data_IF_163651900606
#
_entry.id   IF_163651900606
#
_cell.length_a   1.000
_cell.length_b   1.000
_cell.length_c   1.000
_cell.angle_alpha   90.00
_cell.angle_beta   90.00
_cell.angle_gamma   90.00
#
_symmetry.space_group_name_H-M   'P 1'
#
loop_
_entity.id
_entity.type
_entity.pdbx_description
1 polymer ?
#
# COMPACT_ATOMS: atom_id res chain seq x y z
N UNK A 1 28.50 25.81 -17.48
CA UNK A 1 28.26 24.96 -18.09
C UNK A 1 28.47 23.40 -16.98
N UNK A 2 26.89 23.31 -16.25
CA UNK A 2 27.08 22.26 -15.70
C UNK A 2 27.49 21.29 -16.04
N UNK A 3 28.66 20.32 -15.67
CA UNK A 3 28.60 19.12 -16.70
C UNK A 3 27.79 18.01 -16.46
N UNK A 4 27.86 17.34 -17.41
CA UNK A 4 26.46 16.55 -17.76
C UNK A 4 26.85 15.47 -16.81
N UNK A 5 25.87 15.26 -15.96
CA UNK A 5 25.51 14.24 -14.40
C UNK A 5 25.91 13.24 -14.62
N UNK A 6 27.12 12.88 -13.50
CA UNK A 6 27.83 11.54 -13.71
C UNK A 6 27.30 10.49 -13.29
N UNK A 7 26.55 9.84 -14.12
CA UNK A 7 25.98 8.17 -13.64
C UNK A 7 27.22 7.44 -12.35
N UNK A 8 26.41 6.89 -11.41
CA UNK A 8 26.81 5.38 -10.83
C UNK A 8 26.86 4.71 -11.49
N UNK A 9 27.25 3.62 -11.83
CA UNK A 9 27.06 2.59 -13.38
C UNK A 9 27.48 1.50 -12.57
N UNK A 10 26.65 0.32 -12.12
CA UNK A 10 27.11 -0.87 -11.77
C UNK A 10 25.98 -2.30 -12.81
N UNK A 11 26.70 -2.32 -14.25
CA UNK A 11 26.13 -3.20 -15.42
C UNK A 11 26.87 -4.15 -15.17
N UNK A 12 26.52 -5.33 -15.36
CA UNK A 12 26.99 -6.75 -15.83
C UNK A 12 26.40 -7.30 -17.13
N UNK A 13 27.32 -7.77 -18.08
CA UNK A 13 26.91 -8.15 -19.37
C UNK A 13 25.58 -8.58 -19.50
N UNK A 14 25.48 -9.61 -18.92
CA UNK A 14 24.24 -10.55 -18.62
C UNK A 14 23.44 -9.99 -17.51
N UNK A 15 23.31 -8.58 -17.05
CA UNK A 15 22.59 -8.30 -15.84
C UNK A 15 21.51 -7.53 -16.30
N UNK A 16 19.72 -8.22 -15.32
CA UNK A 16 18.77 -7.14 -15.52
C UNK A 16 18.86 -6.26 -14.64
N UNK A 17 18.21 -4.70 -15.09
CA UNK A 17 18.10 -3.33 -13.90
C UNK A 17 17.61 -4.01 -12.74
N UNK A 18 17.70 -3.44 -11.76
CA UNK A 18 16.83 -3.75 -10.60
C UNK A 18 16.58 -2.17 -9.82
N UNK A 19 17.79 -1.37 -9.80
CA UNK A 19 17.74 0.26 -9.35
C UNK A 19 18.21 0.90 -10.51
N UNK A 20 17.17 1.71 -10.67
CA UNK A 20 17.87 3.10 -11.81
C UNK A 20 17.51 4.48 -10.86
N UNK A 21 18.06 5.35 -10.90
CA UNK A 21 17.83 6.59 -11.05
C UNK A 21 17.87 8.04 -11.41
N UNK A 22 16.99 8.71 -11.49
CA UNK A 22 17.26 9.66 -12.71
C UNK A 22 17.37 11.14 -11.87
N UNK A 23 17.99 11.98 -12.18
CA UNK A 23 18.06 13.37 -12.13
C UNK A 23 17.30 14.47 -12.84
N UNK A 24 16.26 15.23 -12.85
CA UNK A 24 15.65 16.06 -13.48
C UNK A 24 15.75 17.36 -13.17
N UNK A 25 16.04 18.10 -14.41
CA UNK A 25 16.77 19.41 -14.21
C UNK A 25 15.68 20.47 -14.20
N UNK A 26 14.16 20.30 -14.91
CA UNK A 26 13.38 20.61 -15.11
C UNK A 26 12.72 20.66 -16.37
N UNK A 27 13.36 19.84 -17.70
CA UNK A 27 12.71 19.78 -18.95
C UNK A 27 13.27 19.00 -19.23
N UNK A 28 14.44 18.24 -18.81
CA UNK A 28 15.35 16.49 -19.01
C UNK A 28 15.66 15.59 -18.02
N UNK A 29 15.56 14.19 -18.26
CA UNK A 29 15.54 13.21 -17.27
C UNK A 29 16.87 12.54 -17.62
N UNK A 30 17.87 12.77 -16.88
CA UNK A 30 19.34 12.15 -16.97
C UNK A 30 19.07 10.94 -15.98
N UNK A 31 20.05 9.75 -16.76
CA UNK A 31 20.14 8.48 -15.92
C UNK A 31 21.96 8.99 -14.65
N UNK A 32 21.67 9.12 -13.42
CA UNK A 32 22.34 8.92 -12.46
C UNK A 32 22.52 7.83 -11.88
N UNK A 33 21.84 7.07 -11.67
CA UNK A 33 22.46 5.58 -11.17
C UNK A 33 21.52 4.48 -11.35
N UNK A 34 22.30 3.08 -12.22
CA UNK A 34 21.78 2.27 -12.32
C UNK A 34 22.55 1.59 -11.78
N UNK A 35 21.91 0.33 -11.45
CA UNK A 35 22.17 -1.16 -10.57
C UNK A 35 21.76 -2.41 -11.50
N UNK A 36 22.65 -2.96 -12.62
CA UNK A 36 22.06 -4.43 -13.48
C UNK A 36 23.06 -5.26 -12.85
N UNK A 37 22.52 -6.02 -11.60
CA UNK A 37 23.57 -7.11 -11.42
C UNK A 37 23.32 -8.82 -12.35
N UNK A 38 24.35 -9.42 -12.32
CA UNK A 38 24.06 -10.00 -13.30
C UNK A 38 23.30 -11.72 -12.82
N UNK A 39 22.90 -12.23 -13.89
CA UNK A 39 21.63 -13.02 -13.65
C UNK A 39 21.99 -14.44 -13.63
N UNK A 40 23.55 -14.67 -14.43
CA UNK A 40 24.08 -15.99 -13.95
C UNK A 40 24.31 -16.60 -13.17
N UNK A 41 23.45 -17.84 -13.10
CA UNK A 41 23.54 -18.68 -11.49
C UNK A 41 24.76 -19.39 -10.86
N UNK A 42 25.64 -19.73 -12.08
CA UNK A 42 27.40 -19.80 -11.47
C UNK A 42 27.95 -18.30 -11.42
N UNK A 43 28.01 -17.25 -11.45
CA UNK A 43 28.40 -16.23 -10.67
C UNK A 43 28.50 -16.26 -9.14
N UNK A 44 29.38 -15.95 -8.95
CA UNK A 44 29.79 -16.06 -7.30
C UNK A 44 28.57 -15.17 -6.27
N UNK A 45 28.07 -13.63 -6.91
CA UNK A 45 27.34 -13.05 -6.13
C UNK A 45 25.66 -13.66 -6.31
N UNK A 46 25.58 -15.11 -7.17
CA UNK A 46 24.28 -15.61 -7.36
C UNK A 46 24.45 -16.79 -6.57
N UNK A 47 24.95 -17.46 -6.22
CA UNK A 47 25.71 -19.01 -5.62
C UNK A 47 24.32 -18.95 -4.28
N UNK A 48 23.89 -20.21 -4.65
CA UNK A 48 22.44 -20.57 -3.77
C UNK A 48 21.52 -19.17 -3.83
N UNK A 49 21.38 -18.39 -4.56
CA UNK A 49 20.03 -17.62 -4.77
C UNK A 49 18.87 -18.24 -5.15
N UNK A 50 19.14 -19.84 -5.86
CA UNK A 50 17.25 -19.84 -6.03
C UNK A 50 16.70 -19.81 -7.17
N UNK A 51 17.67 -18.63 -8.14
CA UNK A 51 17.16 -17.57 -9.28
C UNK A 51 16.60 -16.39 -8.90
N UNK A 52 17.04 -16.36 -7.41
CA UNK A 52 16.37 -14.77 -6.79
C UNK A 52 17.67 -13.78 -7.46
N UNK A 53 17.64 -12.88 -8.18
CA UNK A 53 18.35 -11.76 -8.42
C UNK A 53 18.74 -10.51 -7.00
N UNK A 54 19.92 -10.54 -7.18
CA UNK A 54 20.50 -9.35 -6.91
C UNK A 54 19.58 -7.68 -6.39
N UNK A 55 18.50 -8.04 -5.54
CA UNK A 55 17.60 -6.99 -5.45
C UNK A 55 16.89 -6.79 -4.46
N UNK A 56 16.40 -5.82 -3.87
CA UNK A 56 16.11 -5.19 -2.79
C UNK A 56 14.33 -5.80 -2.56
N UNK A 57 13.86 -5.99 -3.75
CA UNK A 57 12.56 -6.76 -4.00
C UNK A 57 12.69 -8.25 -4.40
N UNK A 58 13.74 -8.70 -4.67
CA UNK A 58 13.78 -10.38 -4.03
C UNK A 58 14.67 -10.80 -2.67
N UNK A 59 15.04 -10.26 -1.99
CA UNK A 59 15.37 -10.24 -0.51
C UNK A 59 13.67 -10.05 -0.01
N UNK A 60 12.91 -9.35 -0.26
CA UNK A 60 11.40 -9.22 -0.03
C UNK A 60 10.52 -10.78 -0.11
N UNK A 61 11.22 -11.30 -1.89
CA UNK A 61 10.33 -12.60 -2.17
C UNK A 61 10.82 -13.32 -1.40
N UNK A 62 12.19 -13.41 -1.18
CA UNK A 62 12.99 -14.17 0.08
C UNK A 62 12.61 -14.38 0.86
N UNK A 63 11.89 -13.76 1.66
CA UNK A 63 11.38 -13.72 3.37
C UNK A 63 10.04 -13.94 3.11
N UNK A 64 9.30 -13.45 2.11
CA UNK A 64 7.93 -13.97 2.17
C UNK A 64 8.06 -15.30 1.80
N UNK A 65 9.12 -16.24 0.81
CA UNK A 65 8.59 -17.65 0.95
C UNK A 65 8.87 -18.24 2.01
N UNK A 66 10.31 -17.80 2.81
CA UNK A 66 10.82 -18.31 3.84
C UNK A 66 9.90 -17.68 5.36
N UNK A 67 8.88 -17.07 5.19
CA UNK A 67 7.92 -16.68 6.40
C UNK A 67 6.74 -17.46 5.97
N UNK A 68 6.67 -17.41 4.96
CA UNK A 68 4.59 -17.60 4.68
C UNK A 68 4.53 -18.89 3.19
N UNK A 69 5.67 -19.61 3.02
CA UNK A 69 5.67 -20.16 1.81
C UNK A 69 5.54 -20.07 0.41
N UNK A 70 5.37 -18.48 -0.08
CA UNK A 70 4.84 -17.89 -1.09
C UNK A 70 5.46 -16.66 -1.21
N UNK A 71 5.21 -16.41 -2.88
CA UNK A 71 6.35 -15.28 -3.26
C UNK A 71 5.75 -13.99 -3.49
N UNK A 72 4.43 -13.87 -3.34
CA UNK A 72 3.80 -12.58 -2.99
C UNK A 72 3.28 -11.78 -1.48
N UNK A 73 3.51 -12.00 -0.61
CA UNK A 73 3.25 -12.02 0.21
C UNK A 73 4.64 -10.92 1.37
N UNK A 74 4.67 -9.98 0.49
CA UNK A 74 5.90 -8.75 1.06
C UNK A 74 5.30 -8.63 2.02
N UNK A 75 3.64 -7.81 1.74
CA UNK A 75 2.72 -7.07 2.78
C UNK A 75 2.67 -7.41 4.27
N UNK A 76 2.65 -9.34 3.83
CA UNK A 76 2.35 -9.67 5.66
C UNK A 76 4.28 -10.22 6.65
N UNK A 77 4.78 -9.55 5.62
CA UNK A 77 6.26 -9.87 5.97
C UNK A 77 6.66 -8.68 7.15
N UNK A 78 5.91 -7.08 6.09
CA UNK A 78 6.09 -5.93 6.62
C UNK A 78 5.40 -5.78 7.80
N UNK A 79 3.78 -6.08 7.89
CA UNK A 79 2.68 -6.49 9.16
C UNK A 79 3.22 -7.27 9.87
N UNK A 80 4.18 -8.53 9.82
CA UNK A 80 4.60 -9.08 11.14
C UNK A 80 5.85 -8.48 11.47
N UNK A 81 7.02 -7.51 10.98
CA UNK A 81 8.16 -7.21 11.18
C UNK A 81 8.03 -6.18 12.17
N UNK A 82 6.54 -5.17 12.50
CA UNK A 82 6.30 -4.42 13.97
C UNK A 82 6.13 -5.22 15.29
N UNK A 83 6.11 -6.82 15.19
CA UNK A 83 6.06 -7.48 16.18
C UNK A 83 7.60 -7.89 16.60
N UNK A 84 8.15 -7.82 15.73
CA UNK A 84 9.65 -8.74 15.55
C UNK A 84 11.10 -7.74 15.99
N UNK A 85 12.42 -8.23 16.78
CA UNK A 85 12.74 -7.38 17.27
C UNK A 85 14.66 -8.29 16.70
N UNK A 86 15.37 -7.14 16.59
CA UNK A 86 16.47 -7.01 15.58
C UNK A 86 17.94 -7.41 15.86
N UNK A 87 17.90 -7.18 17.54
CA UNK A 87 19.15 -7.76 18.56
C UNK A 87 20.07 -8.99 17.75
N UNK A 88 19.32 -10.02 17.55
CA UNK A 88 19.86 -10.95 17.34
C UNK A 88 20.56 -10.90 16.00
N UNK A 89 20.05 -10.51 15.19
CA UNK A 89 20.88 -10.26 13.88
C UNK A 89 20.97 -8.65 13.64
N UNK A 90 21.51 -7.85 14.69
CA UNK A 90 22.46 -6.51 14.61
C UNK A 90 23.55 -6.68 13.67
N UNK A 91 24.76 -7.82 13.56
CA UNK A 91 25.46 -8.35 13.22
C UNK A 91 25.34 -8.71 12.09
N UNK A 92 24.12 -9.59 11.69
CA UNK A 92 23.96 -9.80 9.84
C UNK A 92 24.16 -9.07 9.14
N UNK A 93 25.14 -9.01 8.38
CA UNK A 93 25.59 -8.17 7.19
C UNK A 93 24.75 -9.05 5.94
N UNK A 94 23.31 -9.11 5.36
CA UNK A 94 23.15 -9.81 4.12
C UNK A 94 22.97 -8.92 3.31
N UNK A 95 22.23 -7.54 3.61
CA UNK A 95 22.43 -6.62 2.24
C UNK A 95 22.77 -5.56 2.57
N UNK A 96 23.65 -5.20 1.35
CA UNK A 96 24.79 -3.70 1.99
C UNK A 96 24.90 -2.90 0.67
N UNK A 97 25.40 -1.74 0.83
CA UNK A 97 25.34 -1.47 -0.20
C UNK A 97 27.02 -0.21 0.20
N UNK A 98 28.19 -0.34 -1.00
CA UNK A 98 29.56 0.31 -0.30
C UNK A 98 28.97 1.97 -0.56
N UNK A 99 30.34 2.28 -0.30
CA UNK A 99 30.77 3.63 -1.03
C UNK A 99 30.11 4.24 -2.44
N UNK A 100 30.58 3.28 -2.95
CA UNK A 100 30.41 3.71 -4.85
C UNK A 100 29.40 3.09 -5.09
N UNK A 101 28.24 3.03 -4.04
CA UNK A 101 26.65 2.70 -4.68
C UNK A 101 26.80 0.93 -4.89
N UNK A 102 27.32 0.22 -4.92
CA UNK A 102 27.35 -1.34 -5.02
C UNK A 102 26.45 -1.88 -4.16
N UNK A 103 25.40 -2.60 -4.64
CA UNK A 103 24.49 -3.18 -3.85
C UNK A 103 24.73 -4.68 -4.09
N UNK A 104 25.10 -4.97 -2.75
CA UNK A 104 25.34 -6.75 -2.49
C UNK A 104 24.38 -7.46 -1.30
N UNK A 105 24.23 -8.45 -1.96
CA UNK A 105 22.82 -9.39 -1.23
C UNK A 105 23.82 -10.87 -0.79
N UNK A 106 23.90 -11.57 0.03
CA UNK A 106 25.01 -12.43 0.20
C UNK A 106 23.45 -13.84 0.60
N UNK A 107 23.32 -14.34 -0.53
CA UNK A 107 22.40 -14.98 -0.54
C UNK A 107 22.78 -16.76 0.24
N UNK A 108 24.13 -17.10 0.21
CA UNK A 108 24.74 -18.10 0.93
C UNK A 108 24.75 -18.00 2.23
N UNK A 109 25.29 -17.00 2.95
CA UNK A 109 25.18 -16.43 4.33
C UNK A 109 23.57 -16.41 5.00
N UNK A 110 22.76 -16.01 4.07
CA UNK A 110 21.28 -15.90 4.05
C UNK A 110 20.36 -17.52 4.20
N UNK A 111 21.00 -18.21 3.19
CA UNK A 111 20.46 -19.86 3.62
C UNK A 111 21.11 -20.15 4.86
N UNK A 112 22.60 -20.17 5.04
CA UNK A 112 23.49 -20.59 5.45
C UNK A 112 22.56 -20.48 6.97
N UNK A 113 22.36 -19.20 7.46
CA UNK A 113 21.87 -18.67 8.99
C UNK A 113 20.27 -19.24 8.58
N UNK A 114 19.30 -19.52 7.96
CA UNK A 114 18.06 -19.56 7.73
C UNK A 114 17.46 -20.98 7.09
N UNK A 115 17.97 -21.84 7.86
CA UNK A 115 17.05 -22.96 7.29
C UNK A 115 15.89 -23.55 6.89
N UNK A 116 14.73 -23.00 8.10
CA UNK A 116 13.84 -23.89 8.39
C UNK A 116 12.62 -22.83 8.04
N UNK A 117 12.49 -23.02 6.74
CA UNK A 117 11.31 -22.05 6.27
C UNK A 117 10.02 -22.35 6.75
N UNK A 118 8.86 -21.67 6.86
CA UNK A 118 7.41 -22.23 7.29
C UNK A 118 6.45 -22.63 5.70
N UNK A 119 6.90 -23.76 5.50
CA UNK A 119 6.55 -24.52 4.45
C UNK A 119 5.36 -25.26 4.35
N UNK A 120 4.74 -25.18 5.76
CA UNK A 120 3.07 -25.38 5.99
C UNK A 120 1.72 -24.35 6.15
N UNK A 121 2.41 -23.34 5.79
CA UNK A 121 1.73 -22.34 6.00
C UNK A 121 0.79 -21.94 7.05
N UNK A 122 1.90 -21.96 8.15
CA UNK A 122 0.71 -21.88 9.46
C UNK A 122 1.04 -20.17 9.83
N UNK A 123 -0.15 -19.63 10.97
CA UNK A 123 -0.34 -18.56 11.35
C UNK A 123 1.10 -17.93 12.17
N UNK A 124 1.66 -17.23 11.60
CA UNK A 124 2.48 -16.73 12.45
C UNK A 124 2.57 -15.41 13.43
N UNK A 125 1.33 -15.99 13.75
CA UNK A 125 0.84 -14.63 14.84
C UNK A 125 0.87 -15.47 16.14
N UNK A 126 2.14 -14.08 16.66
CA UNK A 126 3.35 -14.40 18.13
C UNK A 126 4.47 -15.42 17.83
N UNK A 127 4.96 -15.68 16.53
CA UNK A 127 5.95 -16.67 16.04
C UNK A 127 7.43 -16.02 16.48
N UNK A 128 8.24 -15.63 17.30
CA UNK A 128 9.09 -14.34 17.39
C UNK A 128 10.12 -14.56 16.57
N UNK A 129 10.72 -16.44 16.11
CA UNK A 129 11.64 -16.30 14.88
C UNK A 129 11.40 -15.25 13.57
N UNK A 130 9.79 -15.61 12.86
CA UNK A 130 9.67 -14.96 12.18
C UNK A 130 9.76 -13.74 12.22
N UNK A 131 9.01 -13.14 12.87
CA UNK A 131 8.87 -11.98 13.54
C UNK A 131 10.52 -11.24 13.07
N UNK A 132 11.35 -11.66 14.11
CA UNK A 132 12.75 -11.37 14.02
C UNK A 132 13.46 -10.90 12.66
N UNK A 133 12.78 -12.30 11.76
CA UNK A 133 13.56 -12.29 10.10
C UNK A 133 12.79 -10.86 9.80
N UNK A 134 11.21 -10.74 9.55
CA UNK A 134 10.90 -9.77 8.93
C UNK A 134 11.27 -8.36 9.59
N UNK A 135 11.51 -8.02 10.92
CA UNK A 135 12.22 -7.22 11.48
C UNK A 135 13.55 -7.22 10.62
N UNK A 136 14.27 -7.54 10.63
CA UNK A 136 15.59 -7.62 10.19
C UNK A 136 15.62 -7.05 8.57
N UNK A 137 14.69 -7.92 7.49
CA UNK A 137 14.46 -7.66 6.61
C UNK A 137 14.01 -6.07 6.44
N UNK A 138 12.88 -5.37 6.91
CA UNK A 138 12.53 -4.30 7.46
C UNK A 138 13.58 -3.00 7.11
N UNK A 139 14.75 -3.71 8.33
CA UNK A 139 15.60 -2.55 9.00
C UNK A 139 16.69 -2.66 7.68
N UNK A 140 16.82 -3.96 7.16
CA UNK A 140 18.13 -3.88 6.72
C UNK A 140 17.58 -3.19 4.62
N UNK A 141 16.45 -3.42 4.74
CA UNK A 141 15.42 -2.29 3.34
C UNK A 141 15.68 -0.69 3.49
N UNK A 142 15.45 -0.37 4.80
CA UNK A 142 15.46 1.00 5.55
C UNK A 142 16.72 1.70 4.90
N UNK A 143 17.80 0.70 5.75
CA UNK A 143 19.28 0.85 6.10
C UNK A 143 19.77 1.09 4.37
N UNK A 144 19.83 0.34 3.39
CA UNK A 144 20.34 0.41 1.83
C UNK A 144 19.39 1.94 1.07
N UNK A 145 17.90 1.69 1.51
CA UNK A 145 17.54 2.87 0.83
C UNK A 145 18.09 4.18 1.16
N UNK A 146 18.72 4.44 2.38
CA UNK A 146 18.69 5.54 3.06
C UNK A 146 20.28 5.77 3.09
N UNK A 147 21.10 4.42 2.59
CA UNK A 147 22.51 4.44 2.23
C UNK A 147 22.88 5.10 0.61
N UNK A 148 21.60 4.36 -0.58
CA UNK A 148 21.84 4.69 -1.76
C UNK A 148 21.60 6.13 -1.98
N UNK A 149 20.20 6.78 -1.17
CA UNK A 149 19.66 8.17 -1.22
C UNK A 149 20.70 8.92 -1.02
N UNK A 150 21.43 8.86 0.37
CA UNK A 150 22.82 9.82 0.95
C UNK A 150 23.76 9.73 -0.03
N UNK A 151 24.09 8.84 -0.79
CA UNK A 151 25.39 8.97 -1.85
C UNK A 151 24.55 9.55 -3.09
N UNK A 152 23.09 9.58 -3.57
CA UNK A 152 22.76 10.51 -4.58
C UNK A 152 22.68 11.97 -4.28
N UNK A 153 21.88 12.09 -2.85
CA UNK A 153 22.03 13.23 -2.36
C UNK A 153 23.36 14.08 -2.41
N UNK A 154 24.19 13.56 -1.83
CA UNK A 154 25.59 14.15 -2.22
C UNK A 154 26.10 14.78 -3.44
N UNK A 155 25.69 13.85 -4.75
CA UNK A 155 25.93 14.03 -5.89
C UNK A 155 25.11 15.49 -6.77
N UNK A 156 23.82 15.11 -6.43
CA UNK A 156 22.65 15.64 -6.63
C UNK A 156 21.97 16.56 -5.96
N UNK A 157 22.06 18.19 -5.87
CA UNK A 157 21.50 18.53 -4.87
C UNK A 157 20.12 18.97 -5.39
N UNK A 158 19.23 18.09 -5.00
CA UNK A 158 17.82 18.21 -5.19
C UNK A 158 17.09 17.87 -3.74
N UNK A 159 15.83 19.45 -3.86
CA UNK A 159 14.83 18.95 -2.87
C UNK A 159 13.83 18.07 -2.83
N UNK A 160 13.49 17.20 -4.40
CA UNK A 160 12.32 16.84 -4.26
C UNK A 160 12.52 15.15 -4.48
N UNK A 161 12.58 14.58 -4.14
CA UNK A 161 12.60 13.14 -4.31
C UNK A 161 10.90 12.17 -5.26
N UNK A 162 11.13 11.75 -6.04
CA UNK A 162 10.15 11.02 -6.95
C UNK A 162 10.59 9.91 -6.94
N UNK A 163 9.62 8.55 -5.81
CA UNK A 163 9.82 7.26 -5.59
C UNK A 163 8.88 6.52 -5.81
N UNK A 164 9.45 5.21 -7.02
CA UNK A 164 8.77 4.33 -7.39
C UNK A 164 9.56 2.96 -7.47
N UNK A 165 8.61 1.83 -7.88
CA UNK A 165 8.52 0.20 -8.01
C UNK A 165 8.08 -0.04 -6.69
N UNK A 166 8.17 -1.49 -6.69
CA UNK A 166 7.18 -2.56 -5.45
C UNK A 166 7.94 -2.14 -4.14
N UNK A 167 8.90 -1.75 -4.26
CA UNK A 167 9.53 -1.41 -2.60
C UNK A 167 9.14 -0.38 -2.26
N UNK A 168 8.66 0.28 -3.14
CA UNK A 168 7.95 2.01 -2.70
C UNK A 168 7.13 1.82 -1.72
N UNK A 169 6.17 0.65 -1.99
CA UNK A 169 5.01 0.30 -1.23
C UNK A 169 4.85 -0.19 0.36
N UNK A 170 6.48 0.04 0.41
CA UNK A 170 6.96 -0.05 1.80
C UNK A 170 6.84 1.24 2.03
N UNK A 171 5.89 1.46 3.36
CA UNK A 171 5.14 2.82 4.14
C UNK A 171 6.47 2.81 5.46
N UNK A 172 6.62 1.78 6.12
CA UNK A 172 7.50 1.92 7.18
C UNK A 172 8.93 3.06 6.73
N UNK A 173 9.45 1.99 5.64
CA UNK A 173 10.64 2.49 4.75
C UNK A 173 10.23 4.35 4.18
N UNK A 174 9.15 4.12 3.61
CA UNK A 174 9.09 5.48 3.01
C UNK A 174 8.95 6.97 4.27
N UNK A 175 8.24 6.55 5.62
CA UNK A 175 7.74 7.35 6.24
C UNK A 175 9.29 7.70 6.94
N UNK A 176 10.35 6.45 7.12
CA UNK A 176 11.62 6.70 7.30
C UNK A 176 12.63 7.91 6.04
N UNK A 177 12.09 7.84 5.49
CA UNK A 177 12.67 9.09 3.93
C UNK A 177 12.37 10.28 4.51
N UNK A 178 11.06 10.26 4.95
CA UNK A 178 10.53 11.98 4.70
C UNK A 178 10.96 11.97 6.14
N UNK A 179 10.90 11.66 7.34
CA UNK A 179 11.08 11.91 8.36
C UNK A 179 13.09 12.26 8.64
N UNK A 180 13.77 12.24 7.50
CA UNK A 180 14.95 11.95 7.75
C UNK A 180 15.44 13.33 7.05
N UNK A 181 14.60 14.25 6.50
CA UNK A 181 14.78 15.21 6.09
C UNK A 181 15.92 15.96 5.12
N UNK A 182 16.00 14.50 4.14
CA UNK A 182 16.95 14.01 2.97
C UNK A 182 16.84 15.15 1.95
N UNK A 183 15.42 14.88 2.15
CA UNK A 183 14.28 15.42 0.91
C UNK A 183 13.26 16.58 1.36
N UNK A 184 12.69 17.44 1.19
CA UNK A 184 12.50 18.35 1.66
C UNK A 184 10.58 18.04 0.75
N UNK A 185 10.55 17.38 -0.03
CA UNK A 185 9.65 17.09 -0.60
C UNK A 185 9.65 15.61 -0.96
N UNK A 186 8.84 14.18 -0.72
CA UNK A 186 9.01 12.70 -1.15
C UNK A 186 7.61 12.59 -1.81
N UNK A 187 7.45 12.61 -3.48
CA UNK A 187 6.45 12.42 -3.93
C UNK A 187 6.36 10.73 -4.34
N UNK A 188 4.90 10.22 -3.97
CA UNK A 188 4.66 8.80 -4.01
C UNK A 188 3.02 8.97 -4.52
N UNK A 189 2.75 8.36 -5.83
CA UNK A 189 1.33 7.90 -6.01
C UNK A 189 1.12 7.09 -5.65
N UNK A 190 -0.49 6.44 -6.10
CA UNK A 190 -1.09 5.09 -5.82
C UNK A 190 -0.60 4.06 -6.01
N UNK A 191 0.13 3.90 -7.53
CA UNK A 191 0.60 3.25 -8.48
C UNK A 191 2.24 3.46 -9.04
N UNK A 192 2.76 3.40 -7.72
CA UNK A 192 4.18 3.10 -7.77
C UNK A 192 4.85 1.54 -8.35
N UNK A 193 4.02 0.65 -8.22
CA UNK A 193 4.46 -0.60 -8.68
C UNK A 193 4.46 -0.84 -10.28
N UNK A 194 4.61 -2.07 -11.20
CA UNK A 194 4.60 -2.66 -11.83
C UNK A 194 3.28 -1.82 -12.85
N UNK A 195 2.16 -1.52 -12.03
CA UNK A 195 1.18 -1.18 -13.14
C UNK A 195 1.18 0.49 -13.34
N UNK A 196 1.80 1.25 -12.43
CA UNK A 196 1.94 2.27 -12.79
C UNK A 196 3.10 2.78 -14.09
N UNK A 197 3.75 1.24 -14.47
CA UNK A 197 4.52 1.77 -15.80
C UNK A 197 3.80 1.69 -17.10
N UNK A 198 2.72 1.42 -17.35
CA UNK A 198 2.01 1.50 -18.28
C UNK A 198 1.65 3.23 -18.60
N UNK A 199 0.80 3.74 -17.39
CA UNK A 199 1.06 5.45 -17.38
C UNK A 199 2.40 6.19 -17.74
N UNK A 200 3.36 5.95 -17.01
CA UNK A 200 5.23 5.97 -17.39
C UNK A 200 5.60 5.53 -18.84
N UNK A 201 5.34 4.84 -19.58
CA UNK A 201 5.47 4.82 -20.98
C UNK A 201 4.71 5.26 -22.06
N UNK A 202 2.92 5.46 -21.42
CA UNK A 202 2.39 6.50 -22.27
C UNK A 202 3.47 7.68 -22.16
N UNK A 203 3.10 8.61 -20.88
CA UNK A 203 4.17 9.79 -20.90
C UNK A 203 5.43 10.02 -21.61
N UNK A 204 6.05 8.76 -21.41
CA UNK A 204 7.56 8.86 -22.31
C UNK A 204 7.20 9.09 -23.64
N UNK A 205 6.49 8.31 -23.98
CA UNK A 205 6.19 8.31 -25.86
C UNK A 205 4.86 9.53 -26.24
N UNK A 206 4.45 10.29 -25.27
CA UNK A 206 4.11 11.61 -25.71
C UNK A 206 4.77 12.51 -25.62
N UNK A 207 6.29 12.38 -24.42
CA UNK A 207 7.21 13.57 -24.66
C UNK A 207 7.45 13.01 -26.04
N UNK A 208 8.17 12.19 -26.30
CA UNK A 208 9.14 12.23 -27.28
C UNK A 208 8.30 12.76 -28.44
N UNK A 209 6.97 11.87 -28.76
CA UNK A 209 6.37 12.85 -30.06
C UNK A 209 5.86 13.88 -30.10
N UNK A 210 5.46 14.31 -29.03
CA UNK A 210 4.55 15.80 -28.65
C UNK A 210 5.69 16.93 -28.43
N UNK A 211 7.08 16.62 -28.06
CA UNK A 211 8.16 17.68 -27.54
C UNK A 211 7.80 18.40 -26.95
N UNK A 212 6.66 18.47 -25.80
CA UNK A 212 6.08 19.27 -25.07
C UNK A 212 5.63 18.27 -24.35
N UNK A 213 5.89 19.03 -22.41
CA UNK A 213 5.12 18.39 -21.62
C UNK A 213 4.10 19.42 -21.24
N UNK A 214 2.97 18.27 -21.00
CA UNK A 214 1.62 18.65 -20.18
C UNK A 214 1.72 18.75 -19.15
N UNK A 215 1.59 19.98 -18.27
CA UNK A 215 1.27 19.27 -17.05
C UNK A 215 -0.31 19.14 -16.41
N UNK A 216 -0.57 17.70 -15.93
CA UNK A 216 -2.03 17.75 -15.43
C UNK A 216 -2.14 17.62 -13.80
N UNK A 217 -3.38 17.66 -13.65
CA UNK A 217 -3.43 17.45 -12.15
C UNK A 217 -3.34 15.77 -11.73
N UNK A 218 -2.40 14.84 -11.11
CA UNK A 218 -2.45 13.84 -10.42
C UNK A 218 -3.52 13.40 -10.26
N UNK A 219 -4.46 12.24 -10.56
CA UNK A 219 -5.49 11.80 -9.64
C UNK A 219 -4.82 10.12 -9.60
N UNK A 220 -5.28 9.55 -8.86
CA UNK A 220 -5.28 8.03 -8.35
C UNK A 220 -6.79 7.33 -9.10
N UNK A 221 -7.67 7.78 -9.47
CA UNK A 221 -8.46 7.53 -9.91
C UNK A 221 -9.59 7.44 -11.20
N UNK A 222 -8.65 6.13 -12.09
CA UNK A 222 -8.81 6.18 -13.26
C UNK A 222 -9.35 5.68 -14.03
N UNK A 223 -10.18 4.10 -13.28
CA UNK A 223 -10.96 3.04 -13.32
C UNK A 223 -12.29 4.23 -14.03
N UNK A 224 -13.54 3.52 -14.46
CA UNK A 224 -15.14 3.57 -14.90
C UNK A 224 -15.96 4.32 -13.54
N UNK A 225 -16.44 5.41 -14.22
CA UNK A 225 -17.55 5.69 -13.47
C UNK A 225 -19.07 5.35 -13.55
N UNK A 226 -19.89 5.01 -12.84
CA UNK A 226 -21.36 4.30 -13.16
C UNK A 226 -22.21 5.18 -13.10
N UNK A 227 -23.48 5.42 -13.65
CA UNK A 227 -24.36 6.35 -13.53
C UNK A 227 -25.49 5.29 -12.69
N UNK A 228 -25.90 6.00 -11.76
CA UNK A 228 -27.07 5.74 -11.15
C UNK A 228 -28.12 4.03 -11.96
N UNK A 229 -28.33 4.52 -13.45
CA UNK A 229 -28.99 3.39 -13.87
C UNK A 229 -28.81 2.10 -14.28
N UNK A 230 -27.11 2.56 -14.64
CA UNK A 230 -26.49 1.54 -14.66
C UNK A 230 -26.19 0.76 -13.54
N UNK A 231 -25.99 0.98 -12.39
CA UNK A 231 -26.19 0.62 -11.17
C UNK A 231 -27.48 0.04 -11.00
N UNK A 232 -28.64 0.66 -11.01
CA UNK A 232 -29.80 -0.20 -11.10
C UNK A 232 -30.18 -1.26 -12.00
N UNK A 233 -29.42 -1.43 -13.00
CA UNK A 233 -30.14 -2.31 -13.82
C UNK A 233 -28.83 -3.77 -13.20
N UNK A 234 -28.07 -3.30 -12.78
CA UNK A 234 -27.05 -4.45 -12.52
C UNK A 234 -27.87 -4.56 -10.95
N UNK A 235 -28.24 -4.14 -10.18
CA UNK A 235 -28.90 -4.77 -8.87
C UNK A 235 -30.33 -5.41 -9.17
N UNK A 236 -31.04 -4.96 -10.28
CA UNK A 236 -32.42 -5.67 -10.90
C UNK A 236 -31.77 -7.45 -11.15
N UNK A 237 -30.62 -7.56 -11.69
CA UNK A 237 -30.17 -9.30 -11.84
C UNK A 237 -29.83 -9.86 -10.52
N UNK A 238 -29.93 -9.07 -9.37
CA UNK A 238 -30.04 -10.20 -8.00
C UNK A 238 -31.27 -9.31 -7.08
N UNK A 239 -31.57 -10.77 -6.36
CA UNK A 239 -32.80 -10.43 -5.30
C UNK A 239 -32.32 -10.18 -4.33
N UNK A 240 -32.04 -8.73 -4.28
CA UNK A 240 -31.68 -8.25 -3.09
C UNK A 240 -32.52 -7.41 -1.95
N UNK A 241 -32.79 -7.16 -1.26
CA UNK A 241 -33.67 -5.27 -0.82
C UNK A 241 -32.80 -4.17 -0.99
N UNK A 242 -32.92 -3.27 -1.88
CA UNK A 242 -32.36 -2.40 -2.04
C UNK A 242 -33.51 -0.72 -1.81
N UNK A 243 -33.07 0.29 -1.68
CA UNK A 243 -33.41 1.29 -1.51
C UNK A 243 -32.85 2.43 -2.17
N UNK A 244 -33.50 3.28 -2.57
CA UNK A 244 -32.97 4.88 -3.40
C UNK A 244 -32.87 5.44 -2.83
N UNK A 245 -31.85 6.24 -1.99
CA UNK A 245 -31.44 7.71 -0.82
C UNK A 245 -30.71 8.47 -1.68
N UNK A 246 -31.73 9.63 -1.35
CA UNK A 246 -31.41 11.06 -1.97
C UNK A 246 -29.85 11.20 -1.24
N UNK A 247 -28.88 12.48 -2.01
CA UNK A 247 -27.23 11.93 -2.22
C UNK A 247 -26.86 12.94 -1.07
N UNK A 248 -27.89 13.74 0.03
CA UNK A 248 -27.71 14.51 0.72
C UNK A 248 -27.80 13.65 2.25
N UNK A 249 -28.60 13.02 1.94
CA UNK A 249 -29.17 11.55 3.19
C UNK A 249 -28.29 10.67 3.34
N UNK A 250 -27.60 10.18 2.06
CA UNK A 250 -26.85 8.67 2.03
C UNK A 250 -25.75 8.39 3.20
N UNK A 251 -25.09 10.11 3.07
CA UNK A 251 -24.05 9.80 3.68
C UNK A 251 -23.94 9.77 5.24
N UNK A 252 -25.21 10.16 5.98
CA UNK A 252 -25.67 10.40 7.05
C UNK A 252 -26.51 8.50 7.22
N UNK A 253 -26.90 8.00 6.71
CA UNK A 253 -27.41 6.31 6.64
C UNK A 253 -25.90 5.66 6.49
N UNK A 254 -25.36 6.14 6.02
CA UNK A 254 -24.09 4.69 5.92
C UNK A 254 -23.34 5.01 7.23
N UNK A 255 -22.86 6.34 7.74
CA UNK A 255 -22.58 6.86 8.80
C UNK A 255 -23.08 6.60 9.91
N UNK A 256 -24.31 6.24 10.15
CA UNK A 256 -25.24 5.61 10.80
C UNK A 256 -24.79 3.94 11.43
N UNK A 257 -25.19 3.38 9.92
CA UNK A 257 -24.71 2.02 10.05
C UNK A 257 -23.09 2.27 10.40
N UNK A 258 -22.19 2.42 10.21
CA UNK A 258 -21.17 2.63 10.43
C UNK A 258 -20.77 2.96 12.02
N UNK A 259 -21.87 3.63 12.54
CA UNK A 259 -21.91 4.14 13.84
C UNK A 259 -22.21 2.55 15.20
N UNK A 260 -23.08 2.69 14.38
CA UNK A 260 -23.75 1.06 14.94
C UNK A 260 -23.13 -0.18 14.32
N UNK A 261 -21.69 -0.18 13.80
CA UNK A 261 -20.40 -1.00 13.91
C UNK A 261 -21.14 -1.82 12.60
N UNK A 262 -21.81 -1.81 12.30
CA UNK A 262 -22.39 -2.22 11.05
C UNK A 262 -20.51 -2.31 9.90
N UNK A 263 -20.52 -3.14 8.72
CA UNK A 263 -19.51 -2.98 8.09
C UNK A 263 -20.30 -2.76 6.48
N UNK A 264 -19.91 -1.97 5.93
CA UNK A 264 -20.39 -1.41 4.89
C UNK A 264 -19.44 -1.89 3.43
N UNK A 265 -20.02 -2.36 2.34
CA UNK A 265 -19.31 -2.07 1.18
C UNK A 265 -19.57 -1.01 0.59
N UNK A 266 -18.82 -0.18 0.15
CA UNK A 266 -18.99 0.98 -0.20
C UNK A 266 -18.23 1.55 -1.74
N UNK A 267 -18.80 1.50 -2.45
CA UNK A 267 -18.51 1.83 -4.31
C UNK A 267 -19.60 3.36 -4.71
N UNK A 268 -18.51 3.90 -5.11
CA UNK A 268 -18.80 5.33 -5.56
C UNK A 268 -17.64 5.43 -6.52
N UNK A 269 -18.01 6.58 -7.89
CA UNK A 269 -17.26 6.86 -8.54
C UNK A 269 -16.39 6.23 -9.41
N UNK A 270 -15.09 6.73 -10.04
CA UNK A 270 -14.01 6.31 -10.72
C UNK A 270 -13.08 4.93 -9.64
N UNK A 271 -13.21 4.24 -9.94
CA UNK A 271 -12.24 3.17 -8.83
C UNK A 271 -10.92 3.70 -9.10
N UNK A 272 -10.23 3.71 -8.00
CA UNK A 272 -8.42 3.53 -8.16
C UNK A 272 -8.04 2.55 -8.35
N UNK A 273 -6.91 3.26 -9.02
CA UNK A 273 -5.44 2.58 -9.86
C UNK A 273 -4.80 2.30 -8.55
N UNK A 274 -4.29 1.00 -8.68
CA UNK A 274 -3.39 0.71 -7.81
C UNK A 274 -3.83 -0.59 -6.75
N UNK A 275 -2.91 -0.87 -5.79
CA UNK A 275 -2.97 -2.16 -4.92
C UNK A 275 -3.80 -1.94 -3.44
N UNK A 276 -4.16 -0.34 -3.56
CA UNK A 276 -4.77 0.10 -2.26
C UNK A 276 -6.28 0.52 -2.66
N UNK A 277 -7.45 0.12 -2.06
CA UNK A 277 -8.39 0.76 -2.08
C UNK A 277 -8.56 2.33 -1.30
N UNK A 278 -9.05 2.92 -1.73
CA UNK A 278 -8.77 4.81 -1.20
C UNK A 278 -10.08 5.44 -1.33
N UNK A 279 -11.06 4.61 -1.22
CA UNK A 279 -12.29 5.02 -0.69
C UNK A 279 -13.65 5.27 -2.08
N UNK A 280 -13.65 4.57 -2.79
CA UNK A 280 -14.40 4.01 -3.94
C UNK A 280 -14.55 2.77 -4.37
N UNK A 281 -13.50 1.88 -4.07
CA UNK A 281 -14.52 0.39 -3.90
C UNK A 281 -13.66 -0.05 -2.80
N UNK A 282 -14.66 0.25 -1.39
CA UNK A 282 -13.95 0.10 0.00
C UNK A 282 -14.82 -0.84 0.33
N UNK A 283 -14.24 -1.52 1.73
CA UNK A 283 -14.97 -2.33 3.03
C UNK A 283 -14.85 -1.28 3.79
N UNK A 284 -16.15 -0.66 4.60
CA UNK A 284 -15.50 0.78 5.53
C UNK A 284 -16.46 0.07 6.96
N UNK A 285 -15.96 0.70 7.98
CA UNK A 285 -15.93 0.07 9.34
C UNK A 285 -15.77 0.79 10.24
N UNK A 286 -16.25 1.13 11.24
CA UNK A 286 -16.06 1.87 12.43
C UNK A 286 -14.52 1.99 13.24
N UNK A 287 -13.62 2.64 13.65
CA UNK A 287 -12.83 2.45 13.98
C UNK A 287 -12.22 2.43 14.92
N UNK A 288 -13.24 2.83 16.04
CA UNK A 288 -13.16 2.70 17.43
C UNK A 288 -13.57 1.28 17.99
N UNK A 289 -14.64 0.49 17.20
CA UNK A 289 -14.69 -0.30 18.17
C UNK A 289 -14.09 -1.50 18.12
N UNK A 290 -13.70 -1.86 19.65
CA UNK A 290 -12.86 -3.76 19.63
C UNK A 290 -12.85 -4.29 19.20
N UNK A 291 -13.85 -5.17 18.91
CA UNK A 291 -14.54 -5.84 17.92
C UNK A 291 -14.35 -5.91 16.51
N UNK A 292 -14.15 -4.91 16.16
CA UNK A 292 -14.15 -4.51 14.53
C UNK A 292 -13.31 -5.75 13.93
N UNK A 293 -12.01 -5.65 14.13
CA UNK A 293 -10.94 -6.00 13.30
C UNK A 293 -11.19 -7.70 13.52
N UNK A 294 -11.66 -8.14 14.96
CA UNK A 294 -12.07 -9.47 14.65
C UNK A 294 -13.09 -9.85 13.74
N UNK A 295 -14.18 -9.08 13.93
CA UNK A 295 -15.19 -9.68 12.79
C UNK A 295 -14.74 -9.28 11.36
N UNK A 296 -13.58 -8.21 10.83
CA UNK A 296 -13.13 -8.47 9.72
C UNK A 296 -12.45 -9.43 9.56
N UNK A 297 -11.09 -9.66 9.97
CA UNK A 297 -10.52 -10.88 9.82
C UNK A 297 -11.27 -12.16 9.93
N UNK A 298 -12.22 -12.34 10.62
CA UNK A 298 -12.30 -13.73 10.52
C UNK A 298 -13.88 -14.08 9.71
N UNK A 299 -14.54 -12.75 9.72
CA UNK A 299 -16.25 -12.71 9.31
C UNK A 299 -16.04 -12.36 7.85
N UNK A 300 -14.96 -11.56 7.31
CA UNK A 300 -14.93 -10.70 6.25
C UNK A 300 -13.88 -11.13 5.29
N UNK A 301 -12.83 -10.88 5.79
CA UNK A 301 -11.75 -10.89 4.82
C UNK A 301 -10.40 -12.40 5.15
N UNK A 302 -11.27 -13.14 6.28
CA UNK A 302 -10.20 -14.49 6.67
C UNK A 302 -9.07 -14.69 6.45
N UNK A 303 -8.50 -13.52 6.89
CA UNK A 303 -6.92 -12.95 7.02
C UNK A 303 -6.28 -13.38 8.54
N UNK A 304 -5.12 -13.53 8.31
CA UNK A 304 -4.00 -13.88 9.70
C UNK A 304 -4.30 -12.12 10.60
N UNK A 305 -3.81 -12.63 12.02
CA UNK A 305 -4.95 -11.89 12.86
C UNK A 305 -3.61 -10.44 12.87
N UNK A 306 -2.59 -10.37 12.89
CA UNK A 306 -1.82 -9.37 12.77
C UNK A 306 -1.72 -8.26 11.92
N UNK A 307 -2.27 -8.40 10.63
CA UNK A 307 -2.58 -7.90 9.71
C UNK A 307 -3.04 -6.47 10.29
N UNK A 308 -2.57 -5.22 9.96
CA UNK A 308 -3.39 -3.95 9.61
C UNK A 308 -4.67 -3.43 9.05
N UNK A 309 -5.17 -2.77 9.31
CA UNK A 309 -6.56 -2.32 8.91
C UNK A 309 -5.94 -0.80 8.78
N UNK A 310 -6.10 0.22 7.46
CA UNK A 310 -5.67 1.79 7.27
C UNK A 310 -7.04 2.71 7.66
N UNK A 311 -6.52 3.82 8.43
CA UNK A 311 -7.42 4.65 8.50
C UNK A 311 -7.71 5.17 7.34
N UNK A 312 -8.85 6.00 7.18
CA UNK A 312 -9.20 6.87 6.00
C UNK A 312 -9.74 8.20 7.24
N UNK A 313 -8.71 9.89 7.30
CA UNK A 313 -9.39 11.04 8.04
C UNK A 313 -9.11 12.10 7.55
N UNK A 314 -10.20 13.07 7.79
CA UNK A 314 -10.04 14.09 6.72
C UNK A 314 -8.63 15.12 7.19
N UNK A 315 -8.23 15.49 5.81
CA UNK A 315 -6.88 16.11 6.31
C UNK A 315 -6.57 17.35 6.76
N UNK A 316 -7.78 17.83 6.88
CA UNK A 316 -7.57 19.09 7.94
C UNK A 316 -7.29 18.59 9.77
N UNK A 317 -7.92 17.36 10.24
CA UNK A 317 -7.82 16.37 11.09
C UNK A 317 -6.93 15.38 11.26
N UNK A 318 -6.39 15.32 10.29
CA UNK A 318 -5.23 14.07 10.73
C UNK A 318 -4.13 14.55 11.82
N UNK A 319 -3.57 15.49 11.59
CA UNK A 319 -2.10 15.70 12.98
C UNK A 319 -2.59 15.67 14.18
N UNK A 320 -4.17 15.59 14.41
CA UNK A 320 -4.67 15.25 15.91
C UNK A 320 -5.26 14.07 15.91
N UNK A 321 -4.79 13.12 15.62
CA UNK A 321 -5.10 11.89 15.35
C UNK A 321 -3.32 10.78 15.21
N UNK A 322 -3.22 11.32 14.56
CA UNK A 322 -1.71 10.80 13.86
C UNK A 322 -0.86 11.26 13.70
N UNK A 323 0.59 10.99 14.20
CA UNK A 323 1.70 11.55 14.22
C UNK A 323 2.39 11.49 12.43
N UNK A 324 1.90 12.50 11.88
CA UNK A 324 1.87 12.72 10.65
C UNK A 324 2.26 14.03 10.41
N UNK A 325 3.65 14.35 9.74
CA UNK A 325 3.76 16.46 8.56
C UNK A 325 3.20 15.82 7.18
N UNK A 326 2.06 16.09 7.43
CA UNK A 326 1.51 16.42 5.95
C UNK A 326 0.55 15.38 5.62
N UNK A 327 0.09 15.50 4.17
CA UNK A 327 -0.80 14.59 3.49
C UNK A 327 0.01 13.38 2.96
N UNK A 328 -1.08 12.71 3.25
CA UNK A 328 -1.21 10.69 2.43
C UNK A 328 -2.11 10.66 1.81
N UNK A 329 -2.59 11.20 0.67
CA UNK A 329 -3.86 10.59 0.37
C UNK A 329 -4.27 9.30 -0.35
N UNK A 330 -2.59 8.28 -0.61
CA UNK A 330 -2.82 7.29 -0.96
C UNK A 330 -2.12 5.82 0.08
N UNK A 331 -2.85 6.16 0.90
CA UNK A 331 -2.00 5.49 1.99
C UNK A 331 -0.55 5.19 1.94
N UNK A 332 0.15 6.25 1.62
CA UNK A 332 2.01 5.58 1.15
C UNK A 332 2.51 6.46 2.72
N UNK A 333 2.25 6.71 3.31
CA UNK A 333 2.90 6.82 4.87
C UNK A 333 2.09 5.89 5.67
N UNK A 334 2.86 6.05 6.68
CA UNK A 334 2.54 5.93 8.05
C UNK A 334 2.85 6.76 9.22
N UNK A 335 1.79 6.30 10.38
CA UNK A 335 2.18 7.70 11.35
C UNK A 335 1.46 6.75 12.98
N UNK A 336 2.15 7.54 14.22
CA UNK A 336 1.44 6.82 15.21
C UNK A 336 0.44 7.34 15.72
N UNK A 337 -0.47 6.31 16.15
CA UNK A 337 -1.81 7.08 16.52
C UNK A 337 -1.78 7.97 17.55
N UNK A 338 -2.22 8.57 18.18
CA UNK A 338 -1.66 9.56 19.01
C UNK A 338 -2.84 9.76 20.19
N UNK A 339 -3.92 8.60 19.81
CA UNK A 339 -4.90 8.36 20.77
C UNK A 339 -5.23 7.49 20.86
N UNK A 340 -5.57 6.53 21.85
CA UNK A 340 -5.82 4.84 22.54
C UNK A 340 -7.17 4.76 22.17
N UNK A 341 -8.01 5.60 20.96
CA UNK A 341 -9.63 4.85 20.82
C UNK A 341 -10.05 4.40 19.75
N UNK A 342 -8.49 3.64 18.76
CA UNK A 342 -8.90 3.79 17.71
C UNK A 342 -8.39 1.76 17.34
N UNK A 343 -8.74 1.02 18.09
CA UNK A 343 -7.55 -0.39 18.30
C UNK A 343 -8.16 -1.79 16.74
N UNK A 344 -9.22 -1.24 16.34
CA UNK A 344 -9.56 -1.87 14.68
C UNK A 344 -8.48 -1.40 14.04
N UNK A 345 -7.57 -0.24 13.96
CA UNK A 345 -6.86 0.48 13.11
C UNK A 345 -4.91 0.39 13.22
N UNK A 346 -5.23 0.49 14.74
CA UNK A 346 -4.03 0.45 15.77
C UNK A 346 -2.86 -1.04 15.35
N UNK A 347 -1.71 -0.58 14.87
CA UNK A 347 -1.15 -1.55 14.88
C UNK A 347 -0.32 -2.14 16.25
N UNK A 348 0.32 -3.43 16.26
CA UNK A 348 1.34 -3.88 17.63
C UNK A 348 1.79 -2.80 17.92
N UNK A 349 2.71 -2.45 17.28
CA UNK A 349 3.82 -0.90 17.68
C UNK A 349 3.36 0.27 17.59
N UNK A 350 1.83 0.27 17.64
CA UNK A 350 1.04 1.81 17.82
C UNK A 350 0.83 2.64 16.70
N UNK A 351 1.45 2.24 15.44
CA UNK A 351 1.44 3.05 13.90
C UNK A 351 0.00 2.52 13.15
N UNK A 352 -0.14 3.52 12.40
CA UNK A 352 -1.31 3.28 11.56
C UNK A 352 -0.63 3.20 9.99
N UNK A 353 -1.26 2.74 9.02
CA UNK A 353 -1.41 3.11 7.35
C UNK A 353 -1.81 3.99 7.26
N UNK A 354 -1.90 5.54 7.52
CA UNK A 354 -3.04 6.61 7.44
C UNK A 354 -3.13 6.93 5.84
N UNK A 355 -4.96 7.07 5.51
CA UNK A 355 -4.77 7.46 4.22
C UNK A 355 -5.59 9.51 4.45
N UNK A 356 -5.16 10.31 3.96
CA UNK A 356 -5.74 11.62 4.21
C UNK A 356 -6.40 11.76 2.78
N UNK A 357 -7.97 12.78 3.30
CA UNK A 357 -8.51 13.33 2.26
C UNK A 357 -9.24 14.18 2.45
N UNK A 358 -9.19 15.13 1.25
CA UNK A 358 -9.92 15.98 0.86
C UNK A 358 -11.22 16.41 0.38
N UNK A 359 -12.06 17.54 -0.16
CA UNK A 359 -13.55 17.42 -0.31
C UNK A 359 -12.89 17.42 -2.01
N UNK A 360 -12.15 17.94 -2.37
CA UNK A 360 -11.73 17.71 -4.07
C UNK A 360 -10.97 16.69 -4.20
N UNK A 361 -10.60 15.71 -2.95
CA UNK A 361 -9.87 14.54 -3.98
C UNK A 361 -10.67 13.70 -3.85
N UNK A 362 -11.51 13.83 -3.04
CA UNK A 362 -12.91 12.47 -3.06
C UNK A 362 -13.99 12.96 -2.38
N UNK A 363 -14.86 13.65 -3.25
CA UNK A 363 -15.97 14.70 -2.01
C UNK A 363 -16.97 13.69 -2.04
N UNK A 364 -17.50 12.23 -2.23
CA UNK A 364 -18.41 11.67 -1.44
C UNK A 364 -18.02 10.61 -0.36
N UNK A 365 -16.60 10.12 -0.54
CA UNK A 365 -15.94 10.23 0.94
C UNK A 365 -15.51 10.79 2.18
N UNK A 366 -15.17 12.23 1.36
CA UNK A 366 -14.90 13.71 2.36
C UNK A 366 -16.44 13.67 3.00
N UNK A 367 -17.58 13.61 2.67
CA UNK A 367 -18.96 13.72 2.72
C UNK A 367 -18.93 12.58 3.87
N UNK A 368 -19.08 11.56 3.92
CA UNK A 368 -19.10 10.73 4.44
C UNK A 368 -18.20 10.39 5.58
N UNK A 369 -17.50 10.72 5.66
CA UNK A 369 -16.03 10.93 6.81
C UNK A 369 -16.86 12.58 7.83
N UNK A 370 -17.11 13.41 7.08
CA UNK A 370 -18.02 14.77 7.42
C UNK A 370 -19.19 14.10 8.26
N UNK A 371 -20.08 13.18 7.71
CA UNK A 371 -21.43 12.44 8.72
C UNK A 371 -21.00 11.60 9.59
N UNK A 372 -19.62 10.52 9.38
CA UNK A 372 -19.80 10.01 10.59
C UNK A 372 -19.12 10.62 11.83
N UNK A 373 -18.35 11.65 11.32
CA UNK A 373 -17.96 12.88 12.92
C UNK A 373 -18.93 13.31 13.47
N UNK A 374 -19.77 13.98 12.82
CA UNK A 374 -21.24 14.09 13.82
C UNK A 374 -21.76 13.38 14.71
N UNK A 375 -21.43 11.82 14.49
CA UNK A 375 -22.28 10.74 15.35
C UNK A 375 -21.00 9.91 16.04
N UNK A 376 -20.16 10.18 15.65
CA UNK A 376 -19.26 9.25 16.38
C UNK A 376 -18.26 10.49 17.10
N UNK A 377 -17.99 12.00 16.84
CA UNK A 377 -17.18 12.61 17.94
C UNK A 377 -15.52 12.56 16.94
N UNK A 378 -15.47 11.53 16.07
CA UNK A 378 -14.46 11.78 15.17
C UNK A 378 -14.08 11.51 14.03
N UNK A 379 -13.31 12.14 13.37
CA UNK A 379 -13.12 12.20 11.76
C UNK A 379 -12.10 10.85 10.77
N UNK A 380 -12.50 9.79 11.44
CA UNK A 380 -11.69 8.94 10.70
C UNK A 380 -12.69 7.45 10.54
N UNK A 381 -12.35 6.90 9.41
CA UNK A 381 -13.24 5.16 9.19
C UNK A 381 -12.33 4.61 8.93
N UNK A 382 -12.31 2.81 9.31
CA UNK A 382 -11.33 1.97 8.67
C UNK A 382 -11.79 1.73 7.68
N UNK A 383 -10.49 1.71 7.07
CA UNK A 383 -11.25 1.55 5.12
C UNK A 383 -10.12 0.07 4.74
N UNK A 384 -10.48 -0.71 3.92
CA UNK A 384 -9.82 -2.07 3.29
C UNK A 384 -10.21 -2.38 2.06
N UNK A 385 -9.48 -2.76 1.00
CA UNK A 385 -9.83 -3.51 -0.28
C UNK A 385 -11.36 -4.07 -0.16
N UNK A 386 -12.25 -3.52 -1.28
CA UNK A 386 -13.00 -4.33 -1.36
C UNK A 386 -12.92 -5.28 -2.43
N UNK A 387 -12.75 -6.66 -1.73
CA UNK A 387 -12.74 -7.78 -2.65
C UNK A 387 -12.94 -9.44 -1.51
N UNK A 388 -13.11 -10.15 -2.37
CA UNK A 388 -13.09 -11.48 -1.21
C UNK A 388 -11.64 -11.93 -1.06
N UNK A 389 -11.39 -13.09 -0.47
CA UNK A 389 -9.95 -13.33 -0.34
C UNK A 389 -9.39 -14.13 -1.79
N UNK A 390 -8.24 -13.56 -2.11
CA UNK A 390 -7.75 -14.28 -3.57
C UNK A 390 -8.18 -13.42 -4.75
N UNK A 391 -9.19 -12.42 -4.33
CA UNK A 391 -9.59 -11.63 -5.74
C UNK A 391 -9.15 -10.59 -5.81
N UNK A 392 -9.31 -9.82 -7.03
CA UNK A 392 -8.92 -8.32 -7.08
C UNK A 392 -9.83 -7.50 -6.22
N UNK A 393 -9.85 -5.99 -6.01
CA UNK A 393 -10.57 -5.18 -6.03
C UNK A 393 -11.76 -4.95 -7.06
N UNK A 394 -13.08 -4.95 -6.65
CA UNK A 394 -13.76 -5.28 -7.43
C UNK A 394 -14.18 -3.88 -8.05
N UNK A 395 -14.48 -3.80 -9.72
CA UNK A 395 -14.53 -2.64 -10.43
C UNK A 395 -15.84 -2.16 -10.84
N UNK A 396 -16.78 -3.24 -11.19
CA UNK A 396 -18.03 -2.54 -12.00
C UNK A 396 -19.20 -3.34 -10.87
N UNK A 397 -20.57 -2.48 -10.77
CA UNK A 397 -21.25 -2.93 -9.92
C UNK A 397 -21.80 -4.16 -9.66
N UNK A 398 -21.56 -4.72 -11.32
CA UNK A 398 -21.94 -6.65 -10.93
C UNK A 398 -20.84 -7.27 -10.20
N UNK A 399 -19.72 -7.07 -10.09
CA UNK A 399 -18.34 -7.22 -9.63
C UNK A 399 -18.58 -7.01 -8.19
N UNK A 400 -19.28 -6.02 -7.52
CA UNK A 400 -19.82 -5.56 -5.92
C UNK A 400 -20.41 -6.29 -5.63
N UNK A 401 -21.69 -6.56 -6.86
CA UNK A 401 -23.02 -7.20 -6.17
C UNK A 401 -22.55 -8.89 -6.47
N UNK A 402 -21.50 -9.54 -6.82
CA UNK A 402 -21.29 -10.47 -6.95
C UNK A 402 -20.28 -10.69 -5.71
N UNK A 403 -19.29 -9.91 -5.45
CA UNK A 403 -18.49 -10.05 -4.10
C UNK A 403 -19.48 -9.71 -2.57
N UNK A 404 -20.52 -9.12 -3.00
CA UNK A 404 -21.40 -8.94 -1.71
C UNK A 404 -22.05 -10.20 -1.49
N UNK A 405 -22.84 -10.69 -2.88
CA UNK A 405 -23.55 -12.25 -2.39
C UNK A 405 -22.36 -13.03 -2.17
N UNK A 406 -21.43 -13.09 -2.77
CA UNK A 406 -20.62 -14.37 -2.05
C UNK A 406 -19.81 -14.17 -0.64
N UNK A 407 -20.30 -12.79 -0.42
CA UNK A 407 -19.30 -13.00 0.86
C UNK A 407 -20.38 -12.67 2.12
N UNK A 408 -19.95 -11.90 3.19
CA UNK A 408 -20.67 -11.69 4.66
C UNK A 408 -20.76 -10.38 5.19
N UNK A 409 -20.90 -9.80 4.19
CA UNK A 409 -21.55 -8.06 4.38
C UNK A 409 -22.52 -7.99 4.16
N UNK A 410 -23.14 -7.51 4.91
CA UNK A 410 -24.98 -7.10 5.44
C UNK A 410 -25.30 -5.84 4.69
N UNK A 411 -24.63 -4.76 4.32
CA UNK A 411 -25.13 -3.71 3.26
C UNK A 411 -23.67 -3.23 2.33
N UNK A 412 -24.54 -3.01 1.30
CA UNK A 412 -23.51 -2.60 -0.11
C UNK A 412 -24.26 -1.35 -0.43
N UNK A 413 -23.51 0.10 -0.32
CA UNK A 413 -23.75 1.10 -0.89
C UNK A 413 -23.06 1.15 -2.25
N UNK A 414 -23.76 1.60 -2.75
CA UNK A 414 -23.69 1.79 -4.72
C UNK A 414 -24.30 2.94 -5.13
N UNK A 415 -23.11 3.63 -5.50
CA UNK A 415 -24.15 4.98 -6.17
C UNK A 415 -24.83 5.84 -4.55
N UNK A 416 -26.29 6.19 -5.16
CA UNK A 416 -27.30 6.35 -4.37
C UNK A 416 -27.81 5.33 -3.99
N UNK A 417 -28.11 4.19 -3.93
CA UNK A 417 -28.53 2.58 -3.62
C UNK A 417 -27.71 2.27 -2.16
N UNK A 418 -28.33 1.56 -1.40
CA UNK A 418 -28.40 1.23 -0.05
C UNK A 418 -28.87 -0.24 -0.24
N UNK A 419 -28.17 -1.28 -0.84
CA UNK A 419 -28.52 -2.37 -1.09
C UNK A 419 -27.53 -3.03 0.79
N UNK A 420 -29.10 -4.30 1.29
CA UNK A 420 -29.06 -4.61 1.98
C UNK A 420 -29.38 -6.19 2.19
N UNK A 421 -29.09 -6.78 3.06
CA UNK A 421 -29.58 -8.80 3.28
C UNK A 421 -30.71 -8.90 4.23
N UNK A 422 -31.70 -9.39 3.45
CA UNK A 422 -33.13 -9.46 4.14
C UNK A 422 -32.43 -10.21 4.88
N UNK A 423 -33.58 -10.15 6.54
CA UNK A 423 -32.89 -10.89 7.65
C UNK A 423 -33.47 -12.47 7.23
N UNK A 424 -34.00 -12.52 6.52
CA UNK A 424 -34.37 -14.19 5.94
C UNK A 424 -33.63 -14.61 5.08
N UNK A 425 -32.51 -14.38 4.34
CA UNK A 425 -31.20 -14.45 3.81
C UNK A 425 -30.11 -15.41 4.64
N UNK A 426 -29.96 -15.68 5.99
CA UNK A 426 -28.92 -16.20 6.29
C UNK A 426 -29.39 -17.73 6.41
N UNK A 427 -28.78 -18.33 4.44
CA UNK A 427 -28.76 -19.75 4.59
C UNK A 427 -28.12 -20.22 5.54
N UNK A 428 -28.61 -21.28 6.35
CA UNK A 428 -28.16 -22.22 7.26
C UNK A 428 -27.04 -23.35 6.61
#
# INVERSE_FOLDING_TARGET
EDPSPECISHVHMMGKETVSAYWFDGNDTSLVYRFSPSVASFEKCNLNSNGLLQSIGHYWRWASNYCFGLHSEAGKVMGLAASGDTAEYTNLNILSVNKDGLISLDYEKLHKEFKFPNIFGKDLSGEKHYADVSAMVQRDTEKILMDILTILKGKYTTNTLYYAGGVALNVVANEKIIRSGLFENVILNGSVEDNGTAIGAALAASNILMKKRVTETVTDFYGRAYVNNEILTAIEEFSFEFEFVEEDQIYDRVASLLFNNKVVGWFQGRSEFGPRALGNRSILANPSSPNMKYILDLHIKHRDRYRPYAPVVLEERARQYFDIDGVSPVMMREGKVLKNNFPAITHVDGSARVQTVTENENEPLYKLIKAFDKVSGFPIILNTSFNLPGEPIVESPTDALNSFSNGSLEYLCLGNYLVSRSSKSAKS
#
